data_IF_132259842803
#
_entry.id   IF_132259842803
#
_cell.length_a   1.000
_cell.length_b   1.000
_cell.length_c   1.000
_cell.angle_alpha   90.00
_cell.angle_beta   90.00
_cell.angle_gamma   90.00
#
_symmetry.space_group_name_H-M   'P 1'
#
loop_
_entity.id
_entity.type
_entity.pdbx_description
1 polymer ?
#
# COMPACT_ATOMS: atom_id res chain seq x y z
N UNK A 1 33.57 19.36 25.77
CA UNK A 1 33.29 19.82 24.70
C UNK A 1 32.15 19.07 24.35
N UNK A 2 31.08 19.10 24.00
CA UNK A 2 29.60 18.79 23.69
C UNK A 2 30.02 18.61 21.72
N UNK A 3 29.53 17.53 21.23
CA UNK A 3 29.41 16.78 19.68
C UNK A 3 27.67 16.55 19.77
N UNK A 4 27.03 17.07 19.21
CA UNK A 4 25.55 16.91 18.69
C UNK A 4 25.72 16.54 17.65
N UNK A 5 25.03 14.92 17.75
CA UNK A 5 24.70 13.70 16.74
C UNK A 5 23.58 14.89 16.39
N UNK A 6 23.55 14.84 15.12
CA UNK A 6 22.25 15.57 14.01
C UNK A 6 21.57 13.95 13.75
N UNK A 7 20.41 13.75 14.61
CA UNK A 7 19.33 13.09 13.57
C UNK A 7 18.34 13.81 12.50
N UNK A 8 17.61 12.45 11.90
CA UNK A 8 17.74 13.04 10.53
C UNK A 8 15.90 12.73 10.71
N UNK A 9 15.62 13.36 10.46
CA UNK A 9 13.75 14.49 10.23
C UNK A 9 12.65 13.49 9.89
N UNK A 10 12.59 12.57 8.93
CA UNK A 10 11.65 12.00 8.32
C UNK A 10 10.84 11.34 8.89
N UNK A 11 11.19 10.24 9.81
CA UNK A 11 10.05 9.01 10.33
C UNK A 11 9.20 10.28 11.62
N UNK A 12 10.10 11.61 12.11
CA UNK A 12 9.70 12.01 13.03
C UNK A 12 8.49 12.87 12.76
N UNK A 13 8.50 12.91 11.19
CA UNK A 13 7.75 14.29 10.43
C UNK A 13 6.64 13.45 10.25
N UNK A 14 6.74 12.48 9.80
CA UNK A 14 5.11 11.36 9.47
C UNK A 14 4.16 11.05 10.46
N UNK A 15 5.41 10.76 11.53
CA UNK A 15 4.68 10.59 12.87
C UNK A 15 3.65 11.71 13.68
N UNK A 16 4.51 12.92 13.51
CA UNK A 16 4.25 14.06 13.93
C UNK A 16 2.47 14.86 12.95
N UNK A 17 3.07 14.50 11.60
CA UNK A 17 1.89 14.50 10.61
C UNK A 17 0.17 13.80 11.22
N UNK A 18 0.54 12.57 11.58
CA UNK A 18 -0.41 11.32 12.02
C UNK A 18 -0.81 12.06 12.79
N UNK A 19 -0.30 12.30 14.30
CA UNK A 19 -0.35 12.18 15.75
C UNK A 19 -0.83 14.04 15.66
N UNK A 20 -0.45 15.22 14.90
CA UNK A 20 -1.36 16.25 14.66
C UNK A 20 -2.60 16.15 13.67
N UNK A 21 -2.86 15.40 12.83
CA UNK A 21 -4.15 14.49 12.01
C UNK A 21 -5.12 14.30 13.25
N UNK A 22 -4.35 13.63 14.37
CA UNK A 22 -5.45 12.83 15.24
C UNK A 22 -5.42 14.19 16.27
N UNK A 23 -4.53 14.98 16.71
CA UNK A 23 -4.82 16.26 17.83
C UNK A 23 -5.93 17.11 17.03
N UNK A 24 -5.63 17.08 15.71
CA UNK A 24 -6.89 18.33 15.12
C UNK A 24 -8.04 17.52 14.82
N UNK A 25 -8.45 16.52 14.65
CA UNK A 25 -9.86 15.85 14.49
C UNK A 25 -9.89 15.63 15.57
N UNK A 26 -9.39 15.27 17.01
CA UNK A 26 -9.59 15.15 18.46
C UNK A 26 -10.39 16.63 19.14
N UNK A 27 -10.03 17.66 18.73
CA UNK A 27 -10.14 18.67 19.23
C UNK A 27 -11.75 19.14 18.55
N UNK A 28 -12.09 18.61 17.38
CA UNK A 28 -13.52 18.85 17.00
C UNK A 28 -14.62 18.27 17.71
N UNK A 29 -14.21 17.06 18.72
CA UNK A 29 -15.07 16.03 19.25
C UNK A 29 -15.77 17.03 20.40
N UNK A 30 -15.33 18.35 21.05
CA UNK A 30 -15.55 18.37 22.26
C UNK A 30 -16.96 19.28 22.39
N UNK A 31 -17.67 19.33 21.43
CA UNK A 31 -18.83 20.39 21.74
C UNK A 31 -20.21 19.67 21.00
N UNK A 32 -21.19 19.41 22.14
CA UNK A 32 -22.59 18.74 21.90
C UNK A 32 -23.12 18.53 22.75
N UNK A 33 -23.83 19.41 23.71
CA UNK A 33 -24.29 19.25 25.65
C UNK A 33 -25.90 19.02 24.62
N UNK A 34 -26.48 17.92 25.46
CA UNK A 34 -27.87 18.04 26.05
C UNK A 34 -29.06 18.53 25.15
N UNK A 35 -30.25 17.84 25.01
CA UNK A 35 -31.48 17.86 25.48
C UNK A 35 -32.58 16.84 25.41
N UNK A 36 -33.04 16.42 26.40
CA UNK A 36 -34.78 16.35 26.77
C UNK A 36 -35.50 15.45 25.79
N UNK A 37 -36.42 14.65 26.20
CA UNK A 37 -37.11 12.97 25.66
C UNK A 37 -38.52 13.75 25.58
N UNK A 38 -39.06 12.98 24.33
CA UNK A 38 -40.61 12.64 24.68
C UNK A 38 -40.67 11.92 23.57
N UNK A 39 -41.65 10.66 23.67
CA UNK A 39 -41.56 9.39 23.44
C UNK A 39 -42.87 9.23 22.49
N UNK A 40 -43.21 8.16 21.56
CA UNK A 40 -44.12 6.99 21.70
C UNK A 40 -43.96 5.94 20.48
N UNK A 41 -43.87 4.73 20.88
CA UNK A 41 -44.29 3.35 20.59
C UNK A 41 -44.04 2.92 18.93
N UNK A 42 -43.27 1.69 19.13
CA UNK A 42 -43.02 0.97 17.55
C UNK A 42 -43.91 0.47 17.12
N UNK A 43 -44.27 0.77 15.57
CA UNK A 43 -44.66 -0.57 14.65
C UNK A 43 -43.58 -1.58 14.23
N UNK A 44 -44.29 -3.29 14.88
CA UNK A 44 -43.23 -3.57 14.42
C UNK A 44 -43.98 -4.47 12.84
N UNK A 45 -43.10 -4.88 11.90
CA UNK A 45 -43.54 -6.06 10.64
C UNK A 45 -42.33 -6.08 9.77
N UNK A 46 -42.19 -7.01 9.33
CA UNK A 46 -42.19 -8.67 9.62
C UNK A 46 -41.30 -9.01 8.68
N UNK A 47 -40.64 -10.44 8.72
CA UNK A 47 -39.99 -11.34 7.98
C UNK A 47 -40.20 -11.26 6.80
N UNK A 48 -39.25 -11.48 5.78
CA UNK A 48 -39.88 -12.36 4.36
C UNK A 48 -38.19 -12.85 3.57
N UNK A 49 -38.05 -14.32 4.23
CA UNK A 49 -37.06 -15.41 3.36
C UNK A 49 -38.01 -15.22 1.99
N UNK A 50 -36.47 -15.75 1.04
CA UNK A 50 -36.63 -16.49 -0.09
C UNK A 50 -36.03 -16.20 -0.82
N UNK A 51 -34.95 -17.20 -1.28
CA UNK A 51 -34.11 -17.52 -2.97
C UNK A 51 -33.13 -17.47 -2.63
N UNK A 52 -32.77 -18.65 -2.86
CA UNK A 52 -31.39 -18.95 -3.70
C UNK A 52 -31.72 -19.43 -4.64
N UNK A 53 -30.44 -18.65 -5.44
CA UNK A 53 -30.15 -18.69 -6.83
C UNK A 53 -28.70 -18.09 -7.51
N UNK A 54 -27.69 -19.81 -7.24
CA UNK A 54 -26.63 -19.59 -7.73
C UNK A 54 -26.04 -18.75 -9.00
N UNK A 55 -25.43 -18.31 -9.22
CA UNK A 55 -24.37 -17.57 -10.27
C UNK A 55 -22.91 -17.27 -9.36
N UNK A 56 -22.02 -18.27 -10.25
CA UNK A 56 -20.86 -17.96 -9.55
C UNK A 56 -19.79 -16.99 -10.45
N UNK A 57 -20.27 -15.92 -9.96
CA UNK A 57 -19.49 -15.00 -10.65
C UNK A 57 -18.03 -14.78 -10.45
N UNK A 58 -17.09 -15.43 -10.73
CA UNK A 58 -15.74 -15.11 -10.68
C UNK A 58 -15.35 -13.79 -10.11
N UNK A 59 -15.38 -13.43 -8.94
CA UNK A 59 -14.77 -12.55 -8.21
C UNK A 59 -13.18 -12.47 -9.06
N UNK A 60 -12.96 -11.52 -10.30
CA UNK A 60 -11.69 -11.57 -10.13
C UNK A 60 -11.38 -10.19 -9.55
N UNK A 61 -10.52 -10.65 -8.30
CA UNK A 61 -9.86 -9.44 -7.58
C UNK A 61 -9.53 -8.18 -8.62
N UNK A 62 -10.21 -6.62 -7.90
CA UNK A 62 -10.20 -5.72 -8.94
C UNK A 62 -8.55 -5.18 -9.68
N UNK A 63 -8.56 -6.00 -10.81
CA UNK A 63 -7.11 -5.12 -11.74
C UNK A 63 -8.00 -4.03 -12.18
N UNK A 64 -7.70 -3.57 -11.17
CA UNK A 64 -7.64 -1.59 -11.91
C UNK A 64 -6.80 -1.74 -13.16
N UNK A 65 -7.17 -2.16 -14.14
CA UNK A 65 -6.08 -1.75 -15.11
C UNK A 65 -6.35 -0.30 -15.96
N UNK A 66 -7.43 0.53 -15.46
CA UNK A 66 -7.43 1.76 -16.08
C UNK A 66 -7.71 2.41 -15.11
N UNK A 67 -6.81 3.63 -15.70
CA UNK A 67 -6.63 5.19 -15.25
C UNK A 67 -7.64 5.77 -14.53
N UNK A 68 -7.91 6.27 -13.62
CA UNK A 68 -9.21 7.36 -13.23
C UNK A 68 -8.96 8.49 -12.95
N UNK A 69 -8.99 9.38 -14.61
CA UNK A 69 -9.08 10.75 -14.70
C UNK A 69 -9.63 11.87 -14.02
N UNK A 70 -9.22 13.02 -13.52
CA UNK A 70 -9.72 14.12 -13.20
C UNK A 70 -9.51 14.59 -11.71
N UNK A 71 -9.99 15.45 -11.48
CA UNK A 71 -9.54 16.20 -10.12
C UNK A 71 -9.69 15.67 -8.83
N UNK A 72 -8.22 15.37 -7.76
CA UNK A 72 -8.43 14.43 -6.93
C UNK A 72 -8.56 15.20 -5.56
N UNK A 73 -9.44 14.52 -5.20
CA UNK A 73 -10.15 15.17 -3.36
C UNK A 73 -9.39 14.14 -2.65
N UNK A 74 -8.82 15.09 -1.22
CA UNK A 74 -8.69 14.19 0.21
C UNK A 74 -9.72 14.36 1.25
N UNK A 75 -9.78 13.11 1.81
CA UNK A 75 -11.25 13.79 2.57
C UNK A 75 -10.72 12.73 4.07
N UNK A 76 -11.22 13.08 5.32
CA UNK A 76 -10.75 12.54 6.36
C UNK A 76 -12.28 12.09 7.07
N UNK A 77 -12.77 11.34 8.34
CA UNK A 77 -13.54 11.31 8.71
C UNK A 77 -13.14 10.77 10.64
N UNK A 78 -13.70 11.76 11.71
CA UNK A 78 -12.70 10.89 12.65
C UNK A 78 -14.53 10.07 13.08
N UNK A 79 -14.05 9.31 13.62
CA UNK A 79 -15.48 7.97 13.51
C UNK A 79 -15.42 7.52 15.19
N UNK A 80 -16.73 7.24 15.83
CA UNK A 80 -17.15 6.94 17.24
C UNK A 80 -18.42 6.33 17.07
N UNK A 81 -18.78 5.19 18.40
CA UNK A 81 -20.33 4.93 18.55
C UNK A 81 -21.15 5.92 19.06
N UNK A 82 -20.45 6.66 19.48
CA UNK A 82 -21.34 8.33 20.08
C UNK A 82 -21.62 8.65 18.70
N UNK A 83 -21.23 8.54 17.54
CA UNK A 83 -21.96 9.43 16.30
C UNK A 83 -22.73 8.85 15.20
N UNK A 84 -23.43 7.61 16.19
CA UNK A 84 -24.18 6.29 15.01
C UNK A 84 -25.21 6.74 15.55
N UNK A 85 -26.45 6.11 15.04
CA UNK A 85 -27.85 6.44 15.01
C UNK A 85 -28.84 5.28 14.43
N UNK A 86 -29.74 5.84 15.73
CA UNK A 86 -30.47 4.18 15.54
C UNK A 86 -31.27 4.76 14.15
N UNK A 87 -32.20 3.92 13.70
CA UNK A 87 -33.37 3.80 12.71
C UNK A 87 -34.53 4.79 13.53
N UNK A 88 -34.66 4.69 14.85
CA UNK A 88 -35.66 5.76 15.06
C UNK A 88 -35.03 7.12 15.33
N UNK A 89 -33.87 7.58 14.74
CA UNK A 89 -33.02 8.97 14.76
C UNK A 89 -32.40 9.21 16.32
N UNK A 90 -32.05 7.65 17.07
CA UNK A 90 -31.29 8.26 18.63
C UNK A 90 -29.75 8.10 18.20
N UNK A 91 -29.09 9.21 19.05
CA UNK A 91 -27.89 8.70 18.96
C UNK A 91 -27.17 8.32 19.58
N UNK A 92 -25.85 7.71 19.34
CA UNK A 92 -24.96 7.22 20.62
C UNK A 92 -25.06 6.16 20.57
N UNK A 93 -25.84 4.97 19.61
CA UNK A 93 -26.09 3.82 19.51
C UNK A 93 -24.97 2.64 19.00
N UNK A 94 -24.10 3.66 19.27
CA UNK A 94 -22.81 2.47 18.15
C UNK A 94 -21.93 1.67 19.65
N UNK A 95 -20.83 1.71 19.45
CA UNK A 95 -19.90 0.97 19.98
C UNK A 95 -19.18 2.37 21.19
N UNK A 96 -19.12 2.23 22.63
CA UNK A 96 -18.87 2.99 23.32
C UNK A 96 -17.75 3.67 23.53
N UNK A 97 -17.28 2.90 23.67
CA UNK A 97 -15.17 2.59 23.01
C UNK A 97 -14.72 2.67 22.01
N UNK A 98 -15.68 2.11 21.22
CA UNK A 98 -15.47 1.98 19.62
C UNK A 98 -14.53 3.89 19.61
N UNK A 99 -13.91 3.90 18.29
CA UNK A 99 -13.08 4.95 17.73
C UNK A 99 -12.18 4.15 16.40
N UNK A 100 -12.37 4.51 15.06
CA UNK A 100 -12.21 4.85 14.11
C UNK A 100 -11.22 6.31 13.42
N UNK A 101 -10.68 6.12 12.77
CA UNK A 101 -9.90 7.01 11.34
C UNK A 101 -9.65 6.84 10.00
N UNK A 102 -10.99 7.76 9.27
CA UNK A 102 -10.71 7.39 7.49
C UNK A 102 -10.16 8.37 7.04
N UNK A 103 -9.56 7.95 6.14
CA UNK A 103 -8.75 8.79 5.39
C UNK A 103 -8.93 8.42 3.72
N UNK A 104 -9.63 8.93 3.21
CA UNK A 104 -10.62 8.94 1.92
C UNK A 104 -9.42 9.35 0.64
N UNK A 105 -9.12 9.01 -0.41
CA UNK A 105 -8.85 9.95 -1.47
C UNK A 105 -9.56 9.47 -2.81
N UNK A 106 -10.14 10.32 -3.44
CA UNK A 106 -10.81 10.47 -4.29
C UNK A 106 -10.75 10.97 -5.60
N UNK A 107 -10.16 10.42 -6.77
CA UNK A 107 -9.71 10.61 -7.91
C UNK A 107 -10.62 10.24 -9.21
N UNK A 108 -11.04 11.29 -9.94
CA UNK A 108 -12.29 11.01 -10.64
C UNK A 108 -13.26 9.79 -10.19
N UNK A 109 -13.32 8.47 -10.27
CA UNK A 109 -14.11 7.66 -10.24
C UNK A 109 -13.83 6.89 -8.91
N UNK A 110 -12.52 6.58 -8.66
CA UNK A 110 -11.79 5.88 -7.68
C UNK A 110 -11.62 6.51 -6.36
N UNK A 111 -12.20 5.93 -5.46
CA UNK A 111 -11.96 5.53 -3.98
C UNK A 111 -10.84 5.42 -3.46
N UNK A 112 -10.09 5.15 -3.66
CA UNK A 112 -9.03 4.65 -2.29
C UNK A 112 -8.99 5.20 -0.89
N UNK A 113 -8.96 3.92 0.26
CA UNK A 113 -9.46 4.33 1.62
C UNK A 113 -7.90 3.83 2.29
N UNK A 114 -8.23 4.33 3.60
CA UNK A 114 -7.26 3.47 4.75
C UNK A 114 -8.34 3.87 6.20
N UNK A 115 -8.21 3.21 6.92
CA UNK A 115 -9.40 2.86 8.18
C UNK A 115 -8.53 2.52 9.36
N UNK A 116 -8.40 3.08 10.50
CA UNK A 116 -7.81 2.60 11.63
C UNK A 116 -8.51 2.68 12.50
N UNK A 117 -8.63 1.46 13.45
CA UNK A 117 -9.98 1.16 14.48
C UNK A 117 -9.07 0.83 15.77
N UNK A 118 -10.16 0.93 16.70
CA UNK A 118 -9.71 0.58 18.11
C UNK A 118 -10.96 0.75 18.64
N UNK A 119 -10.62 -0.69 19.99
CA UNK A 119 -12.18 -0.68 20.68
C UNK A 119 -13.18 -0.64 20.17
N UNK A 120 -13.31 -1.54 18.83
CA UNK A 120 -14.19 -2.20 18.36
C UNK A 120 -14.03 -3.98 18.18
N UNK A 121 -15.03 -4.57 18.22
CA UNK A 121 -14.51 -6.01 17.59
C UNK A 121 -14.08 -5.95 15.88
N UNK A 122 -13.50 -6.68 15.25
CA UNK A 122 -13.30 -7.01 13.86
C UNK A 122 -13.98 -6.40 12.79
N UNK A 123 -14.34 -5.38 12.15
CA UNK A 123 -15.08 -4.60 11.26
C UNK A 123 -15.46 -5.70 10.22
N UNK A 124 -17.14 -6.07 10.12
CA UNK A 124 -17.68 -6.95 9.14
C UNK A 124 -17.61 -6.06 8.42
N UNK A 125 -18.16 -4.74 7.59
CA UNK A 125 -18.77 -4.29 6.37
C UNK A 125 -18.39 -2.97 6.97
N UNK A 126 -17.46 -2.12 5.66
CA UNK A 126 -16.86 -0.68 5.70
C UNK A 126 -17.89 0.12 4.66
N UNK A 127 -18.48 1.18 5.09
CA UNK A 127 -19.44 2.01 4.02
C UNK A 127 -18.85 3.40 4.05
N UNK A 128 -19.42 4.21 2.99
CA UNK A 128 -19.71 5.07 2.46
C UNK A 128 -21.09 6.00 2.43
N UNK A 129 -22.06 6.51 3.34
CA UNK A 129 -23.36 6.21 3.42
C UNK A 129 -23.85 7.98 2.88
N UNK A 130 -24.78 8.40 2.22
CA UNK A 130 -25.21 9.52 1.81
C UNK A 130 -26.20 10.13 2.69
N UNK A 131 -25.75 10.63 3.65
CA UNK A 131 -26.47 11.72 4.83
C UNK A 131 -25.81 12.54 5.67
N UNK A 132 -26.35 13.26 5.59
CA UNK A 132 -25.85 14.46 6.74
C UNK A 132 -25.86 14.28 8.52
N UNK A 133 -25.09 14.96 9.30
CA UNK A 133 -24.84 14.57 10.16
C UNK A 133 -26.04 14.50 11.52
N UNK A 134 -25.59 13.28 11.94
CA UNK A 134 -27.27 13.04 12.56
C UNK A 134 -28.42 12.95 11.66
N UNK A 135 -28.15 12.27 10.48
CA UNK A 135 -29.11 11.43 9.83
C UNK A 135 -28.68 9.94 9.04
N UNK A 136 -29.37 8.77 9.39
CA UNK A 136 -29.05 7.78 8.59
C UNK A 136 -29.36 8.38 7.10
N UNK A 137 -28.82 7.22 6.10
CA UNK A 137 -28.96 6.85 4.55
C UNK A 137 -28.26 5.89 3.61
N UNK A 138 -28.64 6.24 2.87
CA UNK A 138 -27.87 4.79 1.79
C UNK A 138 -26.70 4.69 1.98
N UNK A 139 -26.31 3.81 1.56
CA UNK A 139 -24.98 2.90 1.19
C UNK A 139 -24.93 3.78 -0.11
N UNK A 140 -23.45 4.34 -0.48
CA UNK A 140 -23.31 4.89 -1.94
C UNK A 140 -22.10 3.92 -2.28
N UNK A 141 -21.16 3.61 -1.56
CA UNK A 141 -19.68 2.99 -1.37
C UNK A 141 -19.58 1.88 -0.65
N UNK A 142 -19.48 0.75 -1.17
CA UNK A 142 -19.17 0.14 -0.15
C UNK A 142 -17.69 -0.21 -0.48
N UNK A 143 -16.91 -0.18 0.74
CA UNK A 143 -15.51 -0.08 1.08
C UNK A 143 -15.00 -1.51 0.49
N UNK A 144 -15.77 -2.00 1.59
CA UNK A 144 -15.61 -3.74 1.75
C UNK A 144 -16.44 -4.41 2.20
N UNK A 145 -17.24 -5.67 2.11
CA UNK A 145 -18.40 -6.01 2.67
C UNK A 145 -18.16 -8.08 3.31
N UNK A 146 -16.75 -8.01 3.39
CA UNK A 146 -16.30 -8.80 4.47
C UNK A 146 -15.59 -8.98 5.34
N UNK A 147 -15.64 -9.78 6.58
CA UNK A 147 -14.52 -9.61 7.76
C UNK A 147 -13.34 -9.17 7.42
N UNK A 148 -13.07 -8.64 8.71
CA UNK A 148 -11.43 -8.50 8.44
C UNK A 148 -11.05 -9.33 9.31
N UNK A 149 -9.45 -9.49 8.72
CA UNK A 149 -8.82 -10.79 10.39
C UNK A 149 -9.13 -10.14 11.75
N UNK A 150 -9.22 -11.16 12.52
CA UNK A 150 -9.13 -10.50 14.11
C UNK A 150 -8.01 -9.77 14.89
N UNK A 151 -6.61 -9.86 14.19
CA UNK A 151 -5.57 -9.31 14.44
C UNK A 151 -5.25 -8.35 13.61
N UNK A 152 -6.24 -7.50 12.72
CA UNK A 152 -6.21 -6.53 11.54
C UNK A 152 -6.89 -5.40 13.04
N UNK A 153 -6.09 -4.01 12.53
CA UNK A 153 -6.17 -2.97 13.25
C UNK A 153 -6.24 -1.89 12.31
N UNK A 154 -5.70 -2.40 11.26
CA UNK A 154 -5.53 -0.80 10.10
C UNK A 154 -5.83 -1.38 8.52
N UNK A 155 -6.41 -0.80 7.76
CA UNK A 155 -6.54 -1.44 6.53
C UNK A 155 -6.51 -0.34 5.45
N UNK A 156 -5.83 -0.45 4.20
CA UNK A 156 -5.91 0.00 3.17
C UNK A 156 -6.40 -0.37 1.50
N UNK A 157 -7.80 -0.39 1.32
CA UNK A 157 -8.18 -0.79 -0.17
C UNK A 157 -8.27 0.53 -1.21
N UNK A 158 -9.13 -0.01 -1.81
CA UNK A 158 -9.66 0.66 -3.50
C UNK A 158 -11.41 0.23 -3.61
N UNK A 159 -12.12 1.09 -4.20
CA UNK A 159 -13.11 0.86 -5.39
C UNK A 159 -13.02 1.56 -6.38
N UNK A 160 -14.19 1.45 -7.10
CA UNK A 160 -14.30 2.76 -8.35
C UNK A 160 -16.12 2.60 -7.59
N UNK A 161 -16.26 3.68 -8.30
CA UNK A 161 -17.69 4.78 -7.67
C UNK A 161 -18.17 4.65 -9.27
N UNK A 162 -19.21 3.78 -9.85
CA UNK A 162 -20.00 3.22 -10.85
C UNK A 162 -20.53 4.44 -11.30
N UNK A 163 -21.29 5.36 -10.62
CA UNK A 163 -21.72 6.79 -10.80
C UNK A 163 -21.21 8.02 -11.11
N UNK A 164 -20.60 8.69 -12.06
CA UNK A 164 -20.01 9.59 -12.19
C UNK A 164 -20.57 10.91 -11.33
N UNK A 165 -21.65 10.82 -11.25
CA UNK A 165 -22.33 12.34 -10.68
C UNK A 165 -21.98 12.09 -8.99
N UNK A 166 -22.00 10.70 -7.98
CA UNK A 166 -21.85 9.83 -7.33
C UNK A 166 -20.19 10.70 -6.73
N UNK A 167 -19.61 9.85 -7.77
CA UNK A 167 -18.13 10.58 -7.83
C UNK A 167 -17.59 11.96 -7.40
N UNK A 168 -18.44 12.74 -8.71
CA UNK A 168 -18.59 14.56 -8.53
C UNK A 168 -18.69 15.12 -6.92
N UNK A 169 -19.96 14.24 -6.44
CA UNK A 169 -20.38 14.78 -5.77
C UNK A 169 -19.83 14.53 -3.97
N UNK A 170 -19.52 12.90 -4.10
CA UNK A 170 -18.31 12.63 -3.19
C UNK A 170 -16.82 13.77 -2.97
N UNK A 171 -16.62 14.80 -4.20
CA UNK A 171 -15.55 15.24 -4.38
C UNK A 171 -15.94 16.82 -3.94
N UNK A 172 -17.23 17.43 -4.27
CA UNK A 172 -17.72 18.44 -4.26
C UNK A 172 -18.34 18.96 -3.14
N UNK A 173 -18.58 17.76 -2.39
CA UNK A 173 -19.54 18.32 -1.05
C UNK A 173 -19.15 16.71 0.09
N UNK A 174 -18.45 16.10 0.44
CA UNK A 174 -18.22 15.67 0.75
C UNK A 174 -18.62 15.43 2.65
N UNK A 175 -19.37 16.66 2.99
CA UNK A 175 -19.80 16.89 4.51
C UNK A 175 -21.44 16.33 4.35
N UNK A 176 -21.65 16.01 2.94
CA UNK A 176 -23.17 15.35 2.96
C UNK A 176 -23.12 13.62 2.67
N UNK A 177 -21.76 13.32 3.14
CA UNK A 177 -21.59 11.68 3.25
C UNK A 177 -20.82 11.35 4.46
N UNK A 178 -20.72 9.91 4.98
CA UNK A 178 -20.76 9.69 6.22
C UNK A 178 -19.91 8.35 6.37
N UNK A 179 -18.74 7.92 6.53
CA UNK A 179 -17.85 6.62 6.89
C UNK A 179 -18.53 6.04 7.87
N UNK A 180 -18.85 4.64 7.78
CA UNK A 180 -19.28 3.92 8.80
C UNK A 180 -18.31 2.41 8.84
N UNK A 181 -18.68 1.49 9.99
CA UNK A 181 -17.99 0.96 10.13
C UNK A 181 -19.17 -0.37 11.14
N UNK A 182 -19.26 -1.67 10.43
CA UNK A 182 -19.99 -2.44 11.09
C UNK A 182 -19.15 -3.19 12.26
N UNK A 183 -19.64 -3.81 12.95
CA UNK A 183 -18.92 -5.11 13.91
C UNK A 183 -19.90 -6.58 14.16
N UNK A 184 -19.64 -7.10 14.56
CA UNK A 184 -20.25 -8.54 15.09
C UNK A 184 -21.11 -7.91 16.35
N UNK A 185 -20.64 -7.25 16.87
CA UNK A 185 -21.71 -6.81 18.15
C UNK A 185 -22.53 -5.76 17.39
N UNK A 186 -22.07 -4.83 16.98
CA UNK A 186 -22.71 -3.57 16.73
C UNK A 186 -23.06 -3.76 15.01
N UNK A 187 -24.28 -4.77 14.21
CA UNK A 187 -24.06 -4.82 12.86
C UNK A 187 -25.04 -3.51 12.20
N UNK A 188 -25.50 -2.80 13.39
CA UNK A 188 -26.21 -1.81 12.66
C UNK A 188 -25.25 -0.79 12.34
N UNK A 189 -24.10 -0.39 13.06
CA UNK A 189 -23.16 0.20 12.73
C UNK A 189 -22.19 0.80 14.53
N UNK A 190 -21.01 0.11 14.54
CA UNK A 190 -19.87 0.21 15.08
C UNK A 190 -19.75 2.07 15.82
N UNK A 191 -18.95 2.42 14.53
CA UNK A 191 -18.47 3.57 14.15
C UNK A 191 -18.76 4.41 13.19
N UNK A 192 -19.27 5.76 13.47
CA UNK A 192 -19.91 6.56 12.50
C UNK A 192 -19.09 8.13 12.27
N UNK A 193 -19.09 8.47 11.58
CA UNK A 193 -18.20 10.02 11.31
C UNK A 193 -18.03 10.53 9.85
N UNK A 194 -18.17 11.91 9.56
CA UNK A 194 -18.91 12.76 8.70
C UNK A 194 -17.56 12.92 8.22
N UNK A 195 -17.48 12.74 6.40
CA UNK A 195 -16.39 13.03 5.55
C UNK A 195 -15.84 14.76 5.54
N UNK A 196 -15.10 15.02 5.97
CA UNK A 196 -14.59 16.88 5.53
C UNK A 196 -13.50 16.37 4.66
N UNK A 197 -13.71 17.70 3.90
CA UNK A 197 -12.05 17.88 3.22
C UNK A 197 -10.74 18.48 3.70
N UNK A 198 -10.06 17.91 3.58
CA UNK A 198 -8.57 17.42 4.11
C UNK A 198 -7.94 19.27 2.99
N UNK A 199 -7.28 19.72 4.12
CA UNK A 199 -6.43 20.61 3.21
C UNK A 199 -4.90 20.36 2.96
N UNK A 200 -4.29 19.38 3.43
CA UNK A 200 -3.49 18.27 2.89
C UNK A 200 -3.65 17.02 1.58
N UNK A 201 -3.16 16.88 1.15
CA UNK A 201 -2.76 15.52 0.15
C UNK A 201 -2.25 14.45 1.99
N UNK A 202 -3.35 13.49 2.06
CA UNK A 202 -2.77 12.67 2.57
C UNK A 202 -2.51 10.93 1.98
N UNK A 203 -1.47 10.09 2.15
CA UNK A 203 -1.40 8.97 1.88
C UNK A 203 -2.09 7.68 2.48
N UNK A 204 -3.17 7.38 2.25
CA UNK A 204 -3.57 5.93 2.62
C UNK A 204 -2.75 4.95 3.48
N UNK A 205 -1.60 4.55 2.53
CA UNK A 205 -0.88 3.79 2.92
C UNK A 205 0.17 4.37 4.23
N UNK A 206 0.27 5.03 4.48
CA UNK A 206 0.81 6.26 5.55
C UNK A 206 0.29 5.03 7.35
N UNK A 207 -0.91 4.35 7.09
CA UNK A 207 -1.13 3.98 8.01
C UNK A 207 -0.48 2.26 8.15
N UNK A 208 0.35 2.03 6.67
CA UNK A 208 1.48 0.95 6.74
C UNK A 208 2.53 1.27 7.81
N UNK A 209 2.19 1.06 9.01
CA UNK A 209 3.48 0.83 10.23
C UNK A 209 4.99 0.32 9.49
N UNK A 210 5.91 0.72 9.28
CA UNK A 210 7.30 0.53 8.51
C UNK A 210 7.82 -0.13 9.98
N UNK A 211 7.65 -1.45 10.03
CA UNK A 211 8.84 -2.60 11.03
C UNK A 211 9.98 -2.43 11.07
N UNK A 212 11.10 -2.67 12.17
CA UNK A 212 12.13 -3.09 11.65
C UNK A 212 12.76 -4.22 10.65
N UNK A 213 12.17 -4.89 10.70
CA UNK A 213 12.51 -6.32 9.69
C UNK A 213 11.40 -6.03 8.99
N UNK A 214 11.84 -6.49 7.25
CA UNK A 214 11.63 -6.16 6.16
C UNK A 214 11.75 -7.44 5.91
N UNK A 215 10.14 -7.65 4.73
CA UNK A 215 10.63 -9.05 3.73
C UNK A 215 9.97 -8.67 2.08
N UNK A 216 10.97 -8.71 1.48
CA UNK A 216 10.48 -8.44 -0.01
C UNK A 216 9.47 -9.65 -0.77
N UNK A 217 8.48 -9.97 -0.84
CA UNK A 217 8.06 -11.03 -1.30
C UNK A 217 7.72 -11.43 -2.28
N UNK A 218 8.25 -12.62 -3.13
CA UNK A 218 7.28 -12.64 -4.99
C UNK A 218 7.34 -14.07 -5.07
N UNK A 219 6.44 -14.43 -5.80
CA UNK A 219 6.20 -16.28 -5.89
C UNK A 219 7.57 -17.01 -6.30
N UNK A 220 8.54 -16.14 -7.17
CA UNK A 220 10.10 -16.44 -7.71
C UNK A 220 10.64 -17.16 -6.24
N UNK A 221 10.83 -16.76 -5.13
CA UNK A 221 11.29 -16.99 -3.85
C UNK A 221 10.31 -18.27 -3.30
N UNK A 222 9.14 -18.79 -3.66
CA UNK A 222 8.55 -20.05 -3.16
C UNK A 222 9.31 -21.31 -3.27
N UNK A 223 8.91 -22.09 -1.84
CA UNK A 223 9.16 -23.52 -2.05
C UNK A 223 8.43 -24.41 -2.21
N UNK A 224 8.18 -24.93 -3.19
CA UNK A 224 7.52 -26.26 -3.19
C UNK A 224 7.38 -27.28 -1.87
N UNK A 225 6.51 -27.96 -1.41
CA UNK A 225 6.33 -28.80 -0.24
C UNK A 225 6.93 -30.38 -1.30
N UNK A 226 6.13 -30.59 -2.49
CA UNK A 226 6.29 -31.73 -2.79
C UNK A 226 5.49 -31.16 -4.81
N UNK A 227 5.77 -32.19 -5.61
CA UNK A 227 5.12 -32.18 -7.25
C UNK A 227 4.54 -31.61 -7.15
N UNK A 228 3.17 -32.02 -6.49
CA UNK A 228 1.94 -31.48 -6.35
C UNK A 228 1.34 -30.27 -6.08
N UNK A 229 2.51 -29.06 -5.23
CA UNK A 229 1.80 -28.27 -5.03
C UNK A 229 2.27 -27.18 -5.74
N UNK A 230 0.99 -26.36 -5.68
CA UNK A 230 0.63 -25.15 -6.46
C UNK A 230 1.31 -23.87 -5.62
N UNK A 231 2.88 -23.29 -5.84
CA UNK A 231 3.15 -22.01 -5.09
C UNK A 231 3.83 -21.26 -6.09
N UNK A 232 3.97 -20.11 -6.06
CA UNK A 232 5.05 -18.88 -6.30
C UNK A 232 3.57 -18.41 -7.77
N UNK A 233 2.95 -17.20 -6.91
CA UNK A 233 2.66 -16.29 -8.14
C UNK A 233 3.54 -15.56 -9.05
N UNK A 234 3.28 -15.59 -10.24
CA UNK A 234 4.34 -15.23 -11.21
C UNK A 234 4.62 -13.75 -10.94
N UNK A 235 3.73 -13.01 -11.00
CA UNK A 235 3.37 -11.64 -10.98
C UNK A 235 3.43 -10.67 -9.64
N UNK A 236 2.70 -11.86 -8.92
CA UNK A 236 2.62 -11.81 -7.74
C UNK A 236 4.17 -10.98 -6.79
N UNK A 237 3.51 -9.52 -6.09
CA UNK A 237 4.44 -8.84 -5.05
C UNK A 237 3.82 -8.80 -3.56
N UNK A 238 4.77 -8.69 -2.82
CA UNK A 238 4.32 -8.35 -1.63
C UNK A 238 5.05 -7.23 -0.60
N UNK A 239 5.31 -7.10 0.31
CA UNK A 239 5.98 -6.32 1.38
C UNK A 239 5.51 -6.80 2.37
N UNK A 240 6.42 -7.49 3.42
CA UNK A 240 6.10 -7.54 4.80
C UNK A 240 6.85 -6.63 6.05
N UNK A 241 6.34 -6.35 6.88
CA UNK A 241 7.16 -5.73 7.79
C UNK A 241 6.69 -6.57 9.28
N UNK A 242 7.87 -6.65 9.97
CA UNK A 242 7.11 -7.36 11.52
C UNK A 242 8.53 -6.13 12.58
N UNK A 243 7.67 -5.92 13.79
CA UNK A 243 7.70 -5.50 15.11
C UNK A 243 7.80 -6.50 16.13
N UNK A 244 8.81 -7.50 16.50
CA UNK A 244 8.83 -8.10 17.40
C UNK A 244 8.67 -7.18 18.99
N UNK A 245 7.48 -6.93 20.01
CA UNK A 245 7.07 -6.44 20.64
C UNK A 245 6.96 -6.97 22.12
N UNK A 246 7.88 -7.64 23.03
CA UNK A 246 7.44 -8.15 24.02
C UNK A 246 6.54 -9.41 23.96
N UNK A 247 5.47 -9.54 24.15
CA UNK A 247 4.88 -11.19 23.70
C UNK A 247 3.96 -10.30 22.36
N UNK A 248 4.28 -9.42 21.60
CA UNK A 248 3.03 -8.77 20.85
C UNK A 248 4.20 -9.10 19.66
N UNK A 249 3.32 -9.46 18.44
CA UNK A 249 4.01 -9.28 17.00
C UNK A 249 3.33 -8.29 15.94
N UNK A 250 3.75 -6.77 16.15
CA UNK A 250 3.14 -5.72 15.10
C UNK A 250 3.58 -6.15 13.98
N UNK A 251 2.43 -6.08 12.87
CA UNK A 251 2.72 -6.09 11.32
C UNK A 251 1.98 -6.07 10.38
N UNK A 252 3.02 -5.79 9.20
CA UNK A 252 2.25 -4.75 8.58
C UNK A 252 2.40 -5.35 6.92
N UNK A 253 1.85 -5.40 5.92
CA UNK A 253 1.82 -6.28 5.34
C UNK A 253 1.02 -5.71 4.01
N UNK A 254 1.35 -4.89 2.60
CA UNK A 254 0.91 -4.83 0.99
C UNK A 254 1.69 -5.18 0.13
N UNK A 255 0.24 -5.93 -0.78
CA UNK A 255 0.78 -6.57 -1.91
C UNK A 255 -0.11 -6.25 -3.28
N UNK A 256 0.30 -6.89 -4.45
CA UNK A 256 0.37 -6.07 -5.47
C UNK A 256 -0.03 -7.41 -6.42
N UNK A 257 -0.99 -7.20 -7.34
CA UNK A 257 -0.92 -8.80 -8.50
C UNK A 257 -1.05 -10.09 -7.60
N UNK A 258 -1.63 -10.13 -6.51
CA UNK A 258 -1.88 -11.88 -6.18
C UNK A 258 -3.42 -11.21 -5.67
N UNK A 259 -4.05 -12.99 -5.75
CA UNK A 259 -5.13 -12.80 -5.39
C UNK A 259 -5.97 -12.48 -3.65
N UNK A 260 -7.07 -12.17 -3.51
CA UNK A 260 -7.16 -11.90 -1.53
C UNK A 260 -6.12 -12.67 -0.96
N UNK A 261 -5.28 -12.26 -0.03
CA UNK A 261 -4.85 -12.88 1.15
C UNK A 261 -5.50 -14.10 1.68
N UNK A 262 -5.79 -15.23 2.02
CA UNK A 262 -6.24 -16.12 2.74
C UNK A 262 -5.92 -16.37 4.09
N UNK A 263 -4.34 -16.29 4.05
CA UNK A 263 -3.40 -16.62 5.67
C UNK A 263 -2.23 -15.66 4.93
N UNK A 264 -1.55 -15.49 6.33
CA UNK A 264 -0.19 -14.72 6.35
C UNK A 264 0.57 -15.21 7.33
N UNK A 265 1.79 -15.67 7.51
CA UNK A 265 2.46 -16.44 8.30
C UNK A 265 4.09 -15.68 8.18
N UNK A 266 4.65 -15.54 9.10
CA UNK A 266 5.71 -15.70 9.66
C UNK A 266 6.46 -17.33 10.05
N UNK A 267 7.27 -17.79 9.13
CA UNK A 267 7.99 -19.42 9.28
C UNK A 267 9.58 -19.44 9.56
N UNK A 268 9.92 -20.05 10.80
CA UNK A 268 11.37 -20.41 10.62
C UNK A 268 12.14 -21.39 9.16
N UNK A 269 12.79 -20.22 8.79
CA UNK A 269 13.69 -21.28 7.34
C UNK A 269 14.29 -20.55 7.03
N UNK A 270 15.45 -21.03 6.67
CA UNK A 270 16.91 -19.95 5.50
C UNK A 270 16.07 -19.91 4.03
N UNK A 271 16.86 -19.51 3.49
CA UNK A 271 16.64 -19.05 1.87
C UNK A 271 16.66 -20.12 0.93
N UNK A 272 15.78 -20.60 0.76
CA UNK A 272 15.57 -21.68 -0.13
C UNK A 272 14.88 -23.05 0.72
N UNK A 273 14.17 -22.95 1.76
CA UNK A 273 13.98 -23.62 2.80
C UNK A 273 12.96 -23.48 3.78
N UNK A 274 11.80 -24.52 3.24
CA UNK A 274 10.63 -24.48 4.00
C UNK A 274 10.83 -24.80 5.57
N UNK A 275 10.10 -24.27 6.40
CA UNK A 275 10.48 -24.78 7.49
C UNK A 275 9.18 -24.38 8.32
N UNK A 276 8.55 -24.52 9.76
CA UNK A 276 7.42 -24.23 10.84
C UNK A 276 7.03 -23.19 10.76
N UNK A 277 5.80 -22.74 10.58
CA UNK A 277 4.98 -21.44 11.45
C UNK A 277 4.99 -21.10 12.66
N UNK A 278 6.09 -20.11 13.10
CA UNK A 278 6.18 -19.32 14.28
C UNK A 278 5.62 -18.54 14.49
N UNK A 279 5.34 -17.61 13.69
CA UNK A 279 3.81 -16.21 13.91
C UNK A 279 2.73 -16.42 13.43
N UNK A 280 1.29 -16.86 13.03
CA UNK A 280 0.01 -17.16 12.48
C UNK A 280 -0.35 -15.10 12.43
N UNK A 281 -0.01 -14.75 11.76
CA UNK A 281 -0.45 -13.17 11.23
C UNK A 281 -1.96 -13.27 10.81
N UNK A 282 -2.36 -13.94 10.50
CA UNK A 282 -4.07 -14.00 10.15
C UNK A 282 -4.67 -15.27 9.32
N UNK A 283 -5.61 -15.68 9.64
CA UNK A 283 -6.23 -16.91 9.35
C UNK A 283 -7.52 -16.59 8.82
N UNK A 284 -7.83 -15.24 8.60
CA UNK A 284 -9.10 -15.11 7.99
C UNK A 284 -9.07 -14.29 6.46
N UNK A 285 -9.71 -14.73 5.78
CA UNK A 285 -9.41 -14.15 4.25
C UNK A 285 -9.60 -12.53 4.06
N UNK A 286 -8.82 -11.94 3.78
CA UNK A 286 -8.68 -10.37 3.62
C UNK A 286 -9.90 -10.16 2.61
N UNK A 287 -10.53 -8.55 2.84
CA UNK A 287 -11.33 -7.95 1.48
C UNK A 287 -11.02 -7.94 0.14
N UNK A 288 -11.52 -8.30 -0.85
CA UNK A 288 -10.77 -8.51 -2.18
C UNK A 288 -10.47 -7.01 -2.41
N UNK A 289 -11.33 -5.85 -1.95
CA UNK A 289 -10.62 -4.48 -2.03
C UNK A 289 -9.37 -3.79 -0.92
N UNK A 290 -9.46 -4.56 0.00
CA UNK A 290 -7.71 -4.73 0.57
C UNK A 290 -6.67 -4.74 -0.24
N UNK A 291 -5.46 -3.87 -0.33
CA UNK A 291 -4.47 -4.00 -0.73
C UNK A 291 -2.96 -4.02 0.13
N UNK A 292 -3.38 -3.08 1.51
CA UNK A 292 -2.76 -3.67 2.55
C UNK A 292 -3.38 -3.59 4.19
N UNK A 293 -2.33 -4.44 4.69
CA UNK A 293 -3.52 -4.33 6.16
C UNK A 293 -1.91 -4.07 7.17
N UNK A 294 -2.90 -3.93 8.56
CA UNK A 294 -2.01 -3.46 10.09
C UNK A 294 -2.37 -3.93 11.07
N UNK A 295 -1.83 -4.63 11.49
CA UNK A 295 -2.27 -5.58 13.01
C UNK A 295 -1.42 -6.15 14.27
N UNK A 296 -1.91 -6.60 14.95
CA UNK A 296 -0.93 -7.37 15.84
C UNK A 296 -1.44 -8.51 16.35
N UNK A 297 -0.37 -9.51 16.17
CA UNK A 297 -0.53 -10.87 17.38
C UNK A 297 0.11 -11.16 18.48
N UNK A 298 -1.25 -11.13 19.20
CA UNK A 298 -0.57 -10.79 21.08
C UNK A 298 -0.42 -12.26 21.67
N UNK A 299 -0.26 -12.38 22.75
CA UNK A 299 0.19 -13.72 23.06
C UNK A 299 1.33 -14.80 22.53
N UNK A 300 2.30 -14.59 22.14
CA UNK A 300 3.24 -14.96 21.42
C UNK A 300 4.82 -15.16 22.48
N UNK A 301 5.08 -16.64 22.31
CA UNK A 301 6.38 -16.86 22.78
C UNK A 301 7.59 -15.61 22.96
N UNK A 302 7.58 -14.72 24.08
CA UNK A 302 9.04 -14.04 23.74
C UNK A 302 10.07 -14.68 23.48
N UNK A 303 10.45 -15.96 23.71
CA UNK A 303 11.70 -16.62 23.18
C UNK A 303 11.77 -16.62 21.51
N UNK A 304 10.58 -17.19 21.17
CA UNK A 304 10.48 -16.58 19.49
C UNK A 304 10.76 -15.59 18.78
N UNK A 305 10.25 -14.34 19.38
CA UNK A 305 9.68 -13.12 19.23
C UNK A 305 11.67 -12.62 19.08
N UNK A 306 12.06 -12.56 20.06
CA UNK A 306 14.14 -12.55 20.54
C UNK A 306 14.60 -13.51 19.21
N UNK A 307 14.33 -14.31 19.25
CA UNK A 307 15.33 -15.57 18.11
C UNK A 307 14.81 -14.25 16.63
N UNK A 308 13.88 -14.11 16.45
CA UNK A 308 13.28 -14.01 15.04
C UNK A 308 14.21 -11.85 15.01
N UNK A 309 14.04 -11.45 15.81
CA UNK A 309 14.53 -9.50 16.11
C UNK A 309 16.01 -10.06 15.97
N UNK A 310 16.58 -11.38 16.74
CA UNK A 310 18.18 -11.50 16.60
C UNK A 310 18.74 -12.20 15.38
N UNK A 311 18.06 -13.07 14.68
CA UNK A 311 18.54 -13.63 13.79
C UNK A 311 17.56 -13.90 12.34
N UNK A 312 17.04 -12.13 12.16
CA UNK A 312 15.69 -12.55 10.77
C UNK A 312 16.23 -13.42 9.70
N UNK A 313 16.94 -13.51 9.01
CA UNK A 313 17.54 -14.22 7.89
C UNK A 313 16.99 -15.25 8.13
N UNK A 314 16.62 -15.91 9.56
CA UNK A 314 16.37 -17.39 9.26
C UNK A 314 14.63 -17.80 9.79
N UNK A 315 14.36 -16.57 9.11
CA UNK A 315 12.59 -16.47 9.16
C UNK A 315 12.08 -15.59 7.82
N UNK A 316 11.37 -16.03 7.46
CA UNK A 316 10.56 -15.60 6.40
C UNK A 316 9.15 -15.19 5.93
N UNK A 317 8.31 -13.79 5.37
CA UNK A 317 7.31 -13.73 5.83
C UNK A 317 6.48 -14.97 4.30
N UNK A 318 5.25 -14.77 4.50
CA UNK A 318 4.65 -15.84 3.28
C UNK A 318 2.83 -15.36 3.89
N UNK A 319 2.43 -15.43 2.28
CA UNK A 319 1.36 -14.82 2.21
C UNK A 319 0.68 -16.28 0.95
N UNK A 320 -0.56 -16.90 1.26
CA UNK A 320 -1.25 -17.58 0.56
C UNK A 320 -2.39 -16.80 0.00
N UNK A 321 -2.80 -17.23 -0.85
CA UNK A 321 -4.28 -17.02 -1.91
C UNK A 321 -5.32 -18.28 -2.16
N UNK A 322 -6.12 -18.41 -2.69
CA UNK A 322 -6.83 -19.33 -3.23
C UNK A 322 -6.41 -19.96 -4.09
N UNK A 323 -5.74 -19.02 -4.92
CA UNK A 323 -5.13 -19.68 -6.34
C UNK A 323 -3.77 -20.06 -5.99
N UNK A 324 -3.37 -19.80 -5.18
CA UNK A 324 -1.92 -20.44 -4.77
C UNK A 324 -1.55 -21.19 -3.33
N UNK A 325 -2.83 -21.47 -2.37
CA UNK A 325 -3.20 -22.37 -1.22
C UNK A 325 -1.58 -23.03 -0.78
N UNK A 326 -0.48 -23.30 -1.40
CA UNK A 326 0.86 -24.21 -0.82
C UNK A 326 1.99 -22.39 -0.73
N UNK A 327 1.50 -21.02 -1.10
CA UNK A 327 2.75 -19.89 -0.77
C UNK A 327 1.89 -19.55 -2.07
N UNK A 328 1.65 -17.77 -2.23
CA UNK A 328 1.42 -17.17 -3.58
C UNK A 328 2.76 -16.62 -3.66
N UNK A 329 3.54 -15.33 -2.51
CA UNK A 329 4.45 -14.80 -2.38
C UNK A 329 5.56 -15.47 -0.95
N UNK A 330 6.72 -15.27 -0.83
CA UNK A 330 7.57 -15.71 -0.09
C UNK A 330 8.59 -14.66 0.22
N UNK A 331 8.99 -14.03 1.08
CA UNK A 331 10.44 -13.30 1.16
C UNK A 331 10.94 -13.30 2.74
N UNK A 332 12.54 -13.81 2.25
CA UNK A 332 13.07 -13.66 3.60
C UNK A 332 13.12 -12.22 4.58
N UNK A 333 13.02 -12.40 5.80
CA UNK A 333 12.85 -11.40 6.68
C UNK A 333 14.61 -10.47 7.17
N UNK A 334 14.61 -9.52 6.58
CA UNK A 334 16.08 -8.92 7.09
C UNK A 334 15.71 -7.39 7.82
N UNK A 335 17.06 -6.56 8.55
CA UNK A 335 16.42 -5.84 9.33
C UNK A 335 17.16 -4.96 8.04
N UNK A 336 15.82 -3.77 8.13
CA UNK A 336 16.23 -2.67 7.03
C UNK A 336 16.89 -1.83 7.08
N UNK A 337 17.84 -1.37 8.77
CA UNK A 337 18.72 -0.16 8.90
C UNK A 337 20.25 -0.55 8.53
N UNK A 338 20.69 -2.23 8.07
CA UNK A 338 21.63 -2.93 7.85
C UNK A 338 21.80 -3.27 6.40
N UNK A 339 20.90 -3.18 5.60
CA UNK A 339 20.78 -2.72 3.96
C UNK A 339 21.59 -2.27 3.28
N UNK A 340 22.16 -0.90 3.90
CA UNK A 340 22.80 0.07 3.08
C UNK A 340 24.43 0.11 3.29
N UNK A 341 24.98 -0.61 3.89
CA UNK A 341 26.41 -1.17 4.27
C UNK A 341 26.99 -2.04 3.71
N UNK A 342 26.16 -3.09 3.28
CA UNK A 342 26.86 -4.60 2.51
C UNK A 342 27.50 -4.19 1.14
N UNK A 343 27.41 -2.85 0.36
CA UNK A 343 28.31 -3.26 -0.62
C UNK A 343 29.61 -2.80 -0.24
N UNK A 344 29.97 -3.01 0.51
CA UNK A 344 31.44 -2.76 1.35
C UNK A 344 32.86 -3.91 0.86
N UNK A 345 33.13 -3.99 -0.60
CA UNK A 345 34.91 -4.42 -0.70
C UNK A 345 34.86 -5.69 -0.38
N UNK A 346 35.06 -6.48 -1.73
CA UNK A 346 36.12 -7.93 -1.03
C UNK A 346 37.39 -7.19 -0.73
N UNK A 347 38.17 -7.50 -0.01
CA UNK A 347 39.14 -6.92 0.40
C UNK A 347 40.10 -8.29 -0.31
N UNK A 348 40.66 -8.50 -1.62
CA UNK A 348 41.35 -8.90 -1.98
C UNK A 348 42.93 -8.32 -1.80
N UNK A 349 43.67 -9.03 -0.69
CA UNK A 349 45.23 -8.98 -0.22
C UNK A 349 45.71 -10.35 -0.24
N UNK A 350 46.13 -10.62 -1.53
CA UNK A 350 47.30 -12.12 -1.88
C UNK A 350 48.00 -11.64 -2.76
N UNK A 351 49.01 -11.19 -2.94
CA UNK A 351 51.09 -11.52 -3.34
C UNK A 351 51.44 -11.03 -4.63
N UNK A 352 51.66 -10.59 -5.14
CA UNK A 352 53.62 -10.25 -5.20
C UNK A 352 53.69 -10.59 -6.77
N UNK A 353 54.35 -9.64 -6.74
CA UNK A 353 55.79 -10.00 -8.00
C UNK A 353 55.85 -10.65 -10.11
N UNK A 354 55.93 -9.36 -10.55
CA UNK A 354 55.73 -9.61 -11.78
C UNK A 354 56.61 -8.52 -13.19
N UNK A 355 57.88 -8.24 -12.63
CA UNK A 355 58.05 -6.96 -13.97
C UNK A 355 58.11 -7.22 -15.32
N UNK A 356 58.23 -5.93 -15.83
CA UNK A 356 58.63 -5.35 -16.68
C UNK A 356 58.75 -5.79 -17.91
N UNK A 357 58.85 -4.20 -18.73
CA UNK A 357 58.85 -3.66 -20.23
C UNK A 357 57.77 -3.75 -21.34
N UNK A 358 57.37 -2.56 -21.81
CA UNK A 358 57.76 -1.97 -23.02
C UNK A 358 56.70 -2.19 -24.58
N UNK A 359 56.75 -0.60 -24.89
CA UNK A 359 56.14 -1.06 -26.26
C UNK A 359 55.50 0.36 -26.37
N UNK A 360 56.39 1.33 -26.77
CA UNK A 360 55.86 2.52 -27.78
C UNK A 360 55.52 1.79 -29.06
N UNK A 361 54.41 1.88 -30.11
CA UNK A 361 54.45 2.66 -30.90
C UNK A 361 52.95 3.60 -31.67
N UNK A 362 52.83 4.62 -32.18
CA UNK A 362 52.27 5.67 -32.55
C UNK A 362 51.75 4.41 -34.05
N UNK A 363 50.81 4.69 -34.57
CA UNK A 363 50.37 5.40 -36.19
C UNK A 363 48.37 6.04 -35.70
N UNK A 364 49.31 7.15 -36.55
CA UNK A 364 48.21 8.09 -36.98
C UNK A 364 47.49 8.14 -38.33
N UNK A 365 46.60 7.37 -38.04
CA UNK A 365 45.41 7.38 -39.55
C UNK A 365 44.30 8.25 -39.58
N UNK A 366 44.70 9.52 -40.00
CA UNK A 366 43.54 10.15 -40.25
C UNK A 366 42.69 9.71 -41.71
N UNK A 367 41.77 9.50 -41.24
CA UNK A 367 40.02 8.77 -41.81
C UNK A 367 39.07 10.12 -41.48
N UNK A 368 39.13 11.22 -42.34
CA UNK A 368 37.63 11.94 -42.33
C UNK A 368 36.23 10.76 -43.00
N UNK A 369 35.27 10.75 -41.79
CA UNK A 369 33.97 10.28 -42.44
C UNK A 369 33.30 10.13 -40.86
N UNK A 370 32.32 10.88 -41.46
CA UNK A 370 30.86 11.07 -41.09
C UNK A 370 30.18 10.07 -39.83
N UNK A 371 29.84 11.51 -39.27
CA UNK A 371 29.33 11.55 -37.83
C UNK A 371 27.71 11.21 -37.52
N UNK A 372 28.02 9.60 -37.71
CA UNK A 372 26.92 8.63 -37.11
C UNK A 372 26.47 9.34 -35.45
N UNK A 373 25.42 9.65 -35.11
CA UNK A 373 25.22 9.65 -33.95
C UNK A 373 25.48 8.14 -33.16
N UNK A 374 26.61 7.99 -32.23
CA UNK A 374 27.16 6.71 -31.76
C UNK A 374 25.58 6.58 -30.91
N UNK A 375 25.21 5.38 -31.04
CA UNK A 375 23.62 4.94 -30.20
C UNK A 375 24.50 4.62 -28.52
N UNK A 376 23.48 5.15 -27.50
CA UNK A 376 24.29 5.31 -26.70
C UNK A 376 24.19 3.80 -26.16
N UNK A 377 25.46 3.36 -25.55
CA UNK A 377 25.80 1.80 -24.88
C UNK A 377 24.51 1.78 -23.86
N UNK A 378 23.94 0.96 -23.92
CA UNK A 378 23.41 0.38 -23.14
C UNK A 378 24.23 0.05 -21.95
N UNK A 379 23.53 0.04 -20.46
CA UNK A 379 23.45 -0.32 -19.15
C UNK A 379 22.60 -0.50 -18.42
N UNK A 380 22.98 -1.01 -17.61
CA UNK A 380 21.76 -1.28 -16.57
C UNK A 380 21.34 -0.60 -15.61
N UNK A 381 20.15 -0.57 -15.06
CA UNK A 381 19.20 0.53 -14.54
C UNK A 381 18.31 0.38 -14.05
N UNK A 382 17.32 1.35 -13.56
CA UNK A 382 16.19 1.34 -12.58
C UNK A 382 15.50 2.71 -13.03
N UNK A 383 14.48 2.54 -13.02
CA UNK A 383 13.27 3.74 -12.72
C UNK A 383 12.35 3.89 -12.02
N UNK A 384 12.17 4.69 -11.42
CA UNK A 384 10.71 4.35 -10.60
C UNK A 384 9.83 5.66 -11.08
N UNK A 385 8.45 5.28 -11.35
CA UNK A 385 7.70 6.15 -12.27
C UNK A 385 6.22 5.73 -11.45
N UNK A 386 5.98 7.43 -11.09
CA UNK A 386 4.77 7.51 -9.71
C UNK A 386 3.90 8.39 -10.88
N UNK A 387 2.29 7.89 -10.52
CA UNK A 387 1.30 8.21 -11.41
C UNK A 387 0.70 9.37 -10.94
N UNK A 388 1.05 10.42 -9.58
CA UNK A 388 0.74 11.65 -9.82
C UNK A 388 2.24 12.33 -9.63
N UNK A 389 2.15 13.55 -9.76
CA UNK A 389 2.80 14.71 -9.55
C UNK A 389 3.22 15.06 -8.18
N UNK A 390 4.24 15.62 -7.57
CA UNK A 390 4.74 16.04 -6.55
C UNK A 390 5.69 15.20 -5.65
N UNK A 391 5.58 14.63 -4.31
CA UNK A 391 6.26 14.66 -3.15
C UNK A 391 7.59 13.43 -3.79
N UNK A 392 7.21 12.60 -4.12
CA UNK A 392 7.55 11.25 -4.94
C UNK A 392 7.50 10.35 -3.45
N UNK A 393 6.30 10.62 -3.09
CA UNK A 393 5.03 9.86 -1.74
C UNK A 393 4.92 8.81 -2.73
N UNK A 394 4.42 7.93 -2.46
CA UNK A 394 3.31 6.89 -2.97
C UNK A 394 1.80 6.75 -2.65
N UNK A 395 0.91 8.17 -2.90
CA UNK A 395 0.01 8.69 -2.50
C UNK A 395 -0.92 7.32 -3.59
N UNK A 396 0.02 7.13 -4.93
CA UNK A 396 -1.07 6.03 -6.16
C UNK A 396 0.11 5.37 -6.28
N UNK A 397 -0.92 4.21 -7.09
CA UNK A 397 0.37 3.52 -7.36
C UNK A 397 2.09 3.61 -8.33
N UNK A 398 2.86 3.65 -7.73
CA UNK A 398 4.45 3.80 -8.73
C UNK A 398 4.63 2.39 -9.66
N UNK A 399 5.13 2.33 -10.45
CA UNK A 399 5.99 1.13 -11.09
C UNK A 399 7.79 1.28 -10.81
N UNK A 400 8.46 -0.03 -10.57
CA UNK A 400 9.71 0.00 -10.88
C UNK A 400 9.89 -0.74 -11.97
N UNK A 401 10.63 -0.11 -12.93
CA UNK A 401 11.35 -0.54 -14.08
C UNK A 401 12.34 -0.49 -14.26
N UNK A 402 13.44 -2.04 -14.45
CA UNK A 402 14.62 -2.45 -14.43
C UNK A 402 14.89 -3.54 -15.70
N UNK A 403 16.24 -3.01 -15.90
CA UNK A 403 16.94 -4.06 -17.31
C UNK A 403 18.00 -3.29 -17.66
N UNK A 404 18.54 -3.29 -18.62
CA UNK A 404 19.81 -2.74 -19.24
C UNK A 404 18.99 -2.71 -20.94
N UNK A 405 19.37 -1.74 -21.23
CA UNK A 405 19.06 -1.02 -22.73
C UNK A 405 17.49 -0.20 -22.80
N UNK A 406 16.59 -0.46 -23.69
CA UNK A 406 15.22 -0.47 -23.98
C UNK A 406 14.22 -1.41 -23.22
N UNK A 407 13.15 -0.64 -22.00
CA UNK A 407 12.64 -1.30 -21.15
C UNK A 407 10.77 -1.14 -21.69
N UNK A 408 10.58 -2.12 -21.71
CA UNK A 408 8.62 -1.08 -21.62
C UNK A 408 8.31 -1.35 -20.05
N UNK A 409 7.55 -0.15 -20.26
CA UNK A 409 7.40 0.08 -18.63
C UNK A 409 5.53 -0.88 -18.61
N UNK A 410 5.79 -1.71 -17.24
CA UNK A 410 4.55 -2.35 -17.31
C UNK A 410 3.09 -1.42 -17.57
N UNK A 411 2.75 -0.35 -16.85
CA UNK A 411 1.54 0.55 -16.97
C UNK A 411 1.89 1.58 -18.12
N UNK A 412 1.95 1.78 -19.19
CA UNK A 412 2.35 2.90 -20.34
C UNK A 412 1.43 3.97 -20.11
N UNK A 413 1.77 5.25 -20.49
CA UNK A 413 0.80 6.53 -20.26
C UNK A 413 0.27 6.77 -19.01
N UNK A 414 0.69 6.54 -18.28
CA UNK A 414 0.10 7.10 -17.23
C UNK A 414 1.19 7.83 -15.63
N UNK A 415 2.38 7.89 -15.81
CA UNK A 415 3.56 8.63 -15.17
C UNK A 415 3.10 9.44 -15.66
N UNK A 416 3.09 10.42 -14.56
CA UNK A 416 3.31 11.87 -13.84
C UNK A 416 3.97 12.70 -12.78
N UNK A 417 5.54 11.60 -12.68
CA UNK A 417 6.55 11.86 -12.05
C UNK A 417 7.08 10.91 -12.09
N UNK A 418 8.79 10.91 -11.92
CA UNK A 418 9.79 10.19 -12.03
C UNK A 418 10.75 10.10 -11.51
N UNK A 419 11.62 8.60 -10.64
CA UNK A 419 12.85 9.48 -10.16
C UNK A 419 14.06 8.00 -10.42
N UNK A 420 14.98 8.56 -10.78
CA UNK A 420 16.32 7.96 -11.40
C UNK A 420 17.56 7.94 -10.64
N UNK A 421 18.31 6.79 -10.88
CA UNK A 421 19.48 6.98 -9.91
C UNK A 421 20.69 7.34 -11.66
N UNK A 422 20.05 7.35 -12.66
CA UNK A 422 21.03 7.68 -13.68
C UNK A 422 20.56 8.31 -14.95
N UNK A 423 21.28 8.85 -15.85
CA UNK A 423 20.67 9.35 -16.68
C UNK A 423 19.71 8.36 -17.78
N UNK A 424 18.38 8.86 -18.28
CA UNK A 424 17.45 7.78 -18.74
C UNK A 424 17.18 8.64 -20.18
N UNK A 425 16.66 7.62 -21.29
CA UNK A 425 16.20 8.31 -22.38
C UNK A 425 14.32 8.06 -22.18
N UNK A 426 13.32 8.67 -21.71
CA UNK A 426 11.87 8.24 -21.96
C UNK A 426 11.34 8.40 -23.54
N UNK A 427 10.86 7.67 -23.66
CA UNK A 427 9.63 7.86 -25.03
C UNK A 427 8.33 7.31 -24.71
N UNK A 428 7.61 7.88 -25.43
CA UNK A 428 6.06 7.68 -25.74
C UNK A 428 5.14 6.58 -26.64
N UNK A 429 6.20 6.13 -27.10
CA UNK A 429 5.88 4.13 -27.46
C UNK A 429 6.40 3.28 -26.89
N UNK A 430 6.02 2.21 -27.16
CA UNK A 430 6.99 0.60 -26.53
C UNK A 430 7.94 1.15 -27.53
N UNK A 431 8.89 -0.05 -27.19
CA UNK A 431 10.09 -0.89 -28.00
C UNK A 431 10.93 1.11 -28.05
N UNK A 432 10.76 1.88 -27.32
CA UNK A 432 12.15 2.88 -27.26
C UNK A 432 11.56 3.74 -29.05
N UNK A 433 10.10 3.93 -28.90
CA UNK A 433 9.44 4.80 -30.11
C UNK A 433 8.81 6.27 -30.18
N UNK A 434 8.53 7.04 -30.86
CA UNK A 434 7.82 7.87 -30.63
C UNK A 434 8.78 9.12 -29.88
N UNK A 435 7.84 10.22 -29.60
CA UNK A 435 8.46 11.11 -28.75
C UNK A 435 9.62 10.85 -27.44
N UNK A 436 10.39 11.33 -27.83
CA UNK A 436 11.23 11.02 -26.73
C UNK A 436 12.42 12.13 -25.79
N UNK A 437 13.11 12.50 -24.71
CA UNK A 437 13.51 12.89 -24.21
C UNK A 437 14.35 12.47 -23.23
N UNK A 438 15.68 12.88 -22.84
CA UNK A 438 16.38 12.58 -21.46
C UNK A 438 15.93 13.61 -20.32
N UNK A 439 16.66 12.64 -19.78
CA UNK A 439 16.19 12.84 -17.88
C UNK A 439 17.21 12.25 -17.21
N UNK A 440 18.25 14.00 -16.50
CA UNK A 440 19.14 13.79 -16.12
C UNK A 440 18.85 13.94 -14.45
N UNK A 441 17.88 12.95 -13.96
CA UNK A 441 17.90 13.21 -12.51
C UNK A 441 15.88 13.53 -12.06
N UNK A 442 15.99 13.35 -10.96
CA UNK A 442 14.09 13.21 -10.29
C UNK A 442 13.35 14.16 -10.95
N UNK A 443 12.17 14.00 -11.65
CA UNK A 443 11.25 15.30 -12.13
C UNK A 443 9.87 14.79 -11.09
N UNK A 444 9.65 16.02 -10.52
CA UNK A 444 8.56 16.15 -9.48
C UNK A 444 7.23 15.79 -10.60
N UNK A 445 7.47 16.78 -11.48
CA UNK A 445 5.80 16.67 -12.56
C UNK A 445 6.09 16.92 -13.67
N UNK A 446 6.32 15.59 -14.37
CA UNK A 446 6.51 15.58 -15.70
C UNK A 446 5.74 16.49 -17.09
N UNK A 447 4.68 17.47 -16.39
CA UNK A 447 3.82 18.34 -17.36
C UNK A 447 4.87 19.20 -17.28
N UNK A 448 5.56 19.23 -16.31
CA UNK A 448 6.69 20.90 -16.56
C UNK A 448 7.47 20.40 -17.97
N UNK A 449 8.15 19.27 -18.33
CA UNK A 449 8.76 19.33 -19.40
C UNK A 449 7.80 18.56 -20.64
N UNK A 450 6.50 18.89 -20.54
CA UNK A 450 5.55 18.06 -21.79
C UNK A 450 5.50 16.75 -22.01
N UNK A 451 5.62 15.76 -20.78
CA UNK A 451 5.66 14.51 -20.60
C UNK A 451 5.10 13.71 -20.02
N UNK A 452 3.91 14.14 -19.58
CA UNK A 452 2.73 13.99 -18.21
C UNK A 452 2.29 12.82 -19.14
N UNK A 453 1.82 11.88 -18.69
CA UNK A 453 0.90 10.64 -19.28
C UNK A 453 1.50 10.05 -20.22
N UNK A 454 2.78 9.80 -21.05
CA UNK A 454 3.12 9.74 -22.21
C UNK A 454 3.92 8.44 -22.40
N UNK A 455 4.73 8.09 -21.17
CA UNK A 455 5.67 7.00 -20.99
C UNK A 455 5.31 5.66 -21.05
N UNK A 456 5.67 5.30 -21.92
CA UNK A 456 5.46 4.01 -22.63
C UNK A 456 6.56 2.69 -22.71
N UNK A 457 7.82 3.39 -22.98
CA UNK A 457 9.33 2.76 -22.46
C UNK A 457 10.44 3.88 -22.21
N UNK A 458 11.48 2.64 -21.80
CA UNK A 458 12.58 3.60 -21.48
C UNK A 458 13.86 3.13 -21.62
N UNK A 459 14.72 3.72 -22.09
CA UNK A 459 15.95 3.08 -22.59
C UNK A 459 17.16 3.76 -21.42
N UNK A 460 18.09 2.65 -20.49
CA UNK A 460 19.48 3.05 -19.76
C UNK A 460 20.62 3.23 -20.80
N UNK A 461 21.02 4.18 -20.82
CA UNK A 461 22.14 4.50 -21.51
C UNK A 461 23.35 4.96 -21.05
N UNK A 462 23.91 5.35 -21.77
CA UNK A 462 25.42 6.52 -21.67
C UNK A 462 25.30 7.39 -22.08
N UNK A 463 24.26 8.29 -21.62
CA UNK A 463 23.90 9.52 -21.89
C UNK A 463 24.77 11.26 -21.84
#
# INVERSE_FOLDING_TARGET
MRGQQVREPESEQSRKVVNEVRKRLLALAAAGAALTMAGISPAYAHDGHDGHGGDSAQSSGSTITTRAQGKTVFLGASLSGAQEVSDAGAPGVGDSDGKAVALVRVKGDRVTFALQWKGIGAPTLGHIHAGNAGTNGDVKVKLFLSPMPDTVNAAAGQTTVEDPALAAQLRSNPKSFYVNLHSKEFPKGAVRGQLQKLSKAVNPLDIIDGGKLRALADGSQEVPKDAKSKVGDPDGRAVAFLHPNGTEADYSMAWVNIEPPILGHIHKGVLGKNGDVQVPLFKTPVPDQIFAISGAVPDQDPAVLQRIAKTPSNYYANIHTDEFSDGAVRGQLFDGRKGQDDSGQEDNQGGDNGQNNGGQNDDQGNGNGNQGADEPKPVKGNILLFDDPGTFSEDNASQGVSGEGCQNVGRPGIASALQVSQPVKIWSGRDCTGESKIVNGNILDLGTIGFDDKISSVFFGEF
#
